data_IF_618177458742
#
_entry.id   IF_618177458742
#
_cell.length_a   1.000
_cell.length_b   1.000
_cell.length_c   1.000
_cell.angle_alpha   90.00
_cell.angle_beta   90.00
_cell.angle_gamma   90.00
#
_symmetry.space_group_name_H-M   'P 1'
#
loop_
_entity.id
_entity.type
_entity.pdbx_description
1 polymer ?
#
# COMPACT_ATOMS: atom_id res chain seq x y z
N UNK A 1 8.63 -24.20 -22.38
CA UNK A 1 8.72 -22.96 -21.22
C UNK A 1 7.01 -21.95 -21.40
N UNK A 2 6.58 -22.23 -20.04
CA UNK A 2 5.21 -21.55 -20.10
C UNK A 2 6.26 -20.10 -20.22
N UNK A 3 5.19 -19.02 -20.95
CA UNK A 3 5.88 -17.70 -21.21
C UNK A 3 5.13 -17.21 -19.81
N UNK A 4 6.16 -16.73 -19.06
CA UNK A 4 5.22 -16.18 -17.83
C UNK A 4 5.87 -14.78 -17.83
N UNK A 5 4.65 -14.03 -18.23
CA UNK A 5 4.12 -12.51 -18.79
C UNK A 5 3.81 -12.31 -17.57
N UNK A 6 4.38 -11.14 -17.27
CA UNK A 6 4.14 -10.00 -16.31
C UNK A 6 2.90 -9.30 -16.37
N UNK A 7 1.55 -9.62 -16.30
CA UNK A 7 0.92 -8.71 -16.31
C UNK A 7 0.47 -7.57 -14.95
N UNK A 8 1.38 -6.44 -15.93
CA UNK A 8 0.71 -4.73 -15.65
C UNK A 8 -0.56 -4.30 -15.00
N UNK A 9 -1.64 -4.66 -15.92
CA UNK A 9 -2.67 -4.19 -15.65
C UNK A 9 -3.11 -5.15 -14.11
N UNK A 10 -3.11 -6.17 -13.84
CA UNK A 10 -3.48 -6.78 -12.56
C UNK A 10 -2.19 -6.35 -11.58
N UNK A 11 -1.25 -5.76 -11.79
CA UNK A 11 -0.28 -5.27 -10.62
C UNK A 11 -1.05 -3.74 -9.87
N UNK A 12 -1.35 -2.60 -11.49
CA UNK A 12 -2.06 -1.77 -11.33
C UNK A 12 -3.10 -1.63 -10.31
N UNK A 13 -4.13 -2.42 -10.79
CA UNK A 13 -5.46 -2.60 -10.14
C UNK A 13 -5.26 -3.43 -8.40
N UNK A 14 -4.39 -3.88 -8.54
CA UNK A 14 -4.07 -4.29 -7.14
C UNK A 14 -3.00 -3.08 -6.00
N UNK A 15 -2.57 -2.36 -6.70
CA UNK A 15 -2.63 -0.81 -6.09
C UNK A 15 -3.60 0.18 -5.78
N UNK A 16 -4.10 0.24 -6.73
CA UNK A 16 -5.63 0.75 -6.31
C UNK A 16 -6.59 -0.03 -5.70
N UNK A 17 -6.69 -0.83 -5.42
CA UNK A 17 -7.64 -2.21 -4.46
C UNK A 17 -6.96 -1.40 -3.06
N UNK A 18 -5.48 -1.67 -3.17
CA UNK A 18 -4.78 -1.54 -1.58
C UNK A 18 -5.35 -0.27 -1.18
N UNK A 19 -5.19 0.95 -2.41
CA UNK A 19 -4.68 2.56 -1.84
C UNK A 19 -6.54 2.45 -1.14
N UNK A 20 -7.29 1.94 -1.88
CA UNK A 20 -9.03 2.05 -1.73
C UNK A 20 -9.07 1.01 -0.15
N UNK A 21 -8.22 0.28 0.42
CA UNK A 21 -8.25 -0.85 1.58
C UNK A 21 -7.88 0.01 2.34
N UNK A 22 -6.74 1.15 2.38
CA UNK A 22 -5.75 2.36 3.12
C UNK A 22 -6.99 3.07 3.40
N UNK A 23 -7.76 3.65 2.53
CA UNK A 23 -8.97 4.68 3.06
C UNK A 23 -9.81 4.37 3.91
N UNK A 24 -10.43 2.92 3.44
CA UNK A 24 -11.61 2.46 4.27
C UNK A 24 -10.50 2.45 5.64
N UNK A 25 -9.74 2.21 6.07
CA UNK A 25 -8.97 1.80 7.01
C UNK A 25 -8.39 2.95 8.43
N UNK A 26 -8.02 3.72 7.46
CA UNK A 26 -8.34 5.04 7.64
C UNK A 26 -9.89 5.94 8.44
N UNK A 27 -11.08 5.57 7.67
CA UNK A 27 -11.98 6.01 8.44
C UNK A 27 -12.76 5.33 9.04
N UNK A 28 -12.37 4.00 9.69
CA UNK A 28 -12.69 3.13 10.56
C UNK A 28 -12.20 3.65 12.12
N UNK A 29 -10.88 3.88 11.44
CA UNK A 29 -9.93 4.54 12.76
C UNK A 29 -10.56 5.83 13.44
N UNK A 30 -10.67 6.89 12.57
CA UNK A 30 -11.51 8.22 12.90
C UNK A 30 -12.96 7.42 13.37
N UNK A 31 -14.04 7.20 12.50
CA UNK A 31 -15.51 6.66 13.67
C UNK A 31 -14.83 6.00 14.43
N UNK A 32 -14.00 5.15 15.05
CA UNK A 32 -13.59 4.79 16.30
C UNK A 32 -13.26 5.95 17.60
N UNK A 33 -12.46 6.40 16.81
CA UNK A 33 -11.89 7.86 17.74
C UNK A 33 -12.71 8.67 18.16
N UNK A 34 -13.90 8.96 17.00
CA UNK A 34 -15.04 10.01 17.44
C UNK A 34 -16.07 9.42 18.42
N UNK A 35 -16.13 7.71 17.81
CA UNK A 35 -16.88 7.32 19.47
C UNK A 35 -16.51 7.54 20.59
N UNK A 36 -15.31 6.75 20.33
CA UNK A 36 -14.71 6.63 22.45
C UNK A 36 -14.12 7.91 22.53
N UNK A 37 -14.12 8.87 21.96
CA UNK A 37 -13.91 10.66 23.13
C UNK A 37 -14.95 11.16 23.07
N UNK A 38 -16.43 10.62 22.93
CA UNK A 38 -17.44 11.03 23.56
C UNK A 38 -17.70 10.69 24.94
N UNK A 39 -17.06 9.35 25.34
CA UNK A 39 -17.30 8.90 27.14
C UNK A 39 -15.88 9.08 27.30
N UNK A 40 -15.08 9.02 26.86
CA UNK A 40 -13.51 9.04 27.54
C UNK A 40 -13.41 10.15 28.54
N UNK A 41 -13.93 10.97 28.58
CA UNK A 41 -13.92 12.66 30.07
C UNK A 41 -14.47 11.35 31.21
N UNK A 42 -15.29 10.46 31.32
CA UNK A 42 -15.76 9.42 32.04
C UNK A 42 -14.78 8.38 32.01
N UNK A 43 -14.23 8.53 31.80
CA UNK A 43 -13.22 7.36 32.24
C UNK A 43 -11.97 7.91 33.01
N UNK A 44 -11.59 6.98 33.50
CA UNK A 44 -10.79 6.48 34.88
C UNK A 44 -9.45 6.85 34.40
N UNK A 45 -8.35 7.58 34.76
CA UNK A 45 -7.40 7.90 34.56
C UNK A 45 -6.65 6.66 33.65
N UNK A 46 -6.42 5.49 34.38
CA UNK A 46 -5.23 4.65 33.72
C UNK A 46 -5.88 3.99 32.00
N UNK A 47 -7.45 3.97 32.04
CA UNK A 47 -8.16 4.01 30.70
C UNK A 47 -7.72 4.92 29.65
N UNK A 48 -7.79 6.21 30.07
CA UNK A 48 -7.66 6.98 29.13
C UNK A 48 -6.38 7.32 29.02
N UNK A 49 -5.66 6.78 29.66
CA UNK A 49 -3.74 6.55 29.36
C UNK A 49 -3.51 5.70 28.25
N UNK A 50 -4.25 4.21 28.68
CA UNK A 50 -4.07 3.00 27.45
C UNK A 50 -5.23 4.27 25.79
N UNK A 51 -5.62 4.68 26.19
CA UNK A 51 -6.43 5.18 25.14
C UNK A 51 -5.14 5.82 24.45
N UNK A 52 -4.96 6.98 24.63
CA UNK A 52 -4.10 7.87 23.99
C UNK A 52 -2.70 6.89 23.75
N UNK A 53 -2.05 5.58 24.18
CA UNK A 53 -0.86 4.84 23.70
C UNK A 53 -1.30 4.10 22.80
N UNK A 54 -3.01 3.67 22.67
CA UNK A 54 -3.05 2.56 21.60
C UNK A 54 -3.58 3.52 20.38
N UNK A 55 -4.50 5.30 20.39
CA UNK A 55 -4.21 6.21 19.40
C UNK A 55 -3.03 6.95 18.99
N UNK A 56 -1.71 6.74 19.20
CA UNK A 56 -0.77 7.25 18.95
C UNK A 56 0.22 5.89 18.48
N UNK A 57 -0.59 5.07 18.64
CA UNK A 57 0.03 3.64 17.81
C UNK A 57 -0.70 3.66 16.17
N UNK A 58 -1.55 3.36 16.33
CA UNK A 58 -2.62 3.44 15.36
C UNK A 58 -2.42 4.17 14.22
N UNK A 59 -1.99 5.49 14.89
CA UNK A 59 -2.18 6.76 14.01
C UNK A 59 -0.72 6.84 12.86
N UNK A 60 0.76 5.87 13.60
CA UNK A 60 1.45 5.70 13.55
C UNK A 60 1.25 4.88 12.47
N UNK A 61 0.87 3.31 12.85
CA UNK A 61 0.87 3.01 11.54
C UNK A 61 -0.15 3.07 10.60
N UNK A 62 -1.12 3.72 10.83
CA UNK A 62 -2.25 4.59 9.53
C UNK A 62 -1.42 5.18 8.74
N UNK A 63 -0.10 5.71 9.18
CA UNK A 63 0.88 7.06 8.54
C UNK A 63 2.14 5.82 7.33
N UNK A 64 1.94 5.00 8.41
CA UNK A 64 3.36 3.75 7.12
C UNK A 64 2.76 3.57 5.85
N UNK A 65 1.44 2.73 5.72
CA UNK A 65 0.55 2.19 4.68
C UNK A 65 0.94 2.87 3.29
N UNK A 66 0.62 4.62 3.28
CA UNK A 66 1.13 4.83 2.27
C UNK A 66 2.81 4.71 1.89
N UNK A 67 3.44 4.88 2.21
CA UNK A 67 4.91 4.76 2.25
C UNK A 67 5.23 3.24 1.99
N UNK A 68 4.19 2.27 2.00
CA UNK A 68 4.30 0.67 1.38
C UNK A 68 3.67 0.93 0.16
N UNK A 69 2.77 1.53 -0.09
CA UNK A 69 2.20 1.70 -1.19
C UNK A 69 3.14 2.28 -2.46
N UNK A 70 4.12 3.21 -1.91
CA UNK A 70 4.63 4.16 -3.33
C UNK A 70 5.82 3.12 -3.25
N UNK A 71 5.99 2.14 -2.20
CA UNK A 71 7.15 1.62 -2.58
C UNK A 71 6.77 0.56 -3.24
N UNK A 72 5.54 -0.44 -2.94
CA UNK A 72 4.93 -1.40 -3.91
C UNK A 72 4.76 -0.65 -5.41
N UNK A 73 4.40 0.85 -5.68
CA UNK A 73 4.86 1.48 -7.18
C UNK A 73 5.92 1.16 -7.76
N UNK A 74 6.77 1.74 -6.99
CA UNK A 74 8.47 2.03 -7.17
C UNK A 74 9.13 0.78 -8.09
N UNK A 75 8.65 -0.69 -7.08
CA UNK A 75 9.11 -1.90 -7.41
C UNK A 75 8.29 -2.17 -8.31
N UNK A 76 7.01 -1.96 -9.22
CA UNK A 76 6.15 -2.14 -10.39
C UNK A 76 6.80 -1.94 -11.72
N UNK A 77 6.77 -0.21 -11.25
CA UNK A 77 7.79 0.74 -12.29
C UNK A 77 9.02 0.22 -12.64
N UNK A 78 9.96 -0.18 -11.83
CA UNK A 78 11.02 -0.62 -12.12
C UNK A 78 11.36 -2.14 -12.67
N UNK A 79 10.33 -3.10 -12.29
CA UNK A 79 9.89 -4.50 -13.10
C UNK A 79 9.14 -4.29 -14.36
N UNK A 80 8.86 -3.04 -14.82
CA UNK A 80 8.14 -2.35 -15.97
C UNK A 80 9.35 -2.49 -16.80
N UNK A 81 10.70 -1.34 -16.44
CA UNK A 81 11.71 -0.92 -16.83
C UNK A 81 12.45 -1.82 -17.47
N UNK A 82 12.38 -2.89 -16.80
CA UNK A 82 13.23 -3.93 -16.99
C UNK A 82 13.09 -4.85 -17.80
N UNK A 83 11.56 -5.20 -18.01
CA UNK A 83 10.91 -5.97 -18.79
C UNK A 83 11.23 -5.12 -20.21
N UNK A 84 11.03 -4.25 -20.62
CA UNK A 84 10.50 -3.26 -21.59
C UNK A 84 12.23 -3.10 -22.22
N UNK A 85 13.61 -2.87 -21.61
CA UNK A 85 14.55 -3.43 -22.04
C UNK A 85 14.86 -4.40 -22.20
N UNK A 86 14.73 -5.72 -21.41
CA UNK A 86 14.65 -6.79 -21.99
C UNK A 86 14.21 -7.68 -23.23
N UNK A 87 13.08 -7.22 -23.54
CA UNK A 87 12.54 -8.15 -24.86
C UNK A 87 12.79 -7.04 -25.85
N UNK A 88 13.55 -5.22 -25.92
CA UNK A 88 13.71 -4.70 -26.96
C UNK A 88 15.05 -4.85 -27.44
N UNK A 89 15.96 -5.55 -26.68
CA UNK A 89 17.52 -6.52 -26.88
C UNK A 89 17.02 -7.64 -27.16
N UNK A 90 16.35 -8.50 -26.55
CA UNK A 90 16.21 -9.58 -27.25
C UNK A 90 15.76 -9.65 -28.85
N UNK A 91 14.51 -8.59 -29.39
CA UNK A 91 14.03 -8.10 -30.72
C UNK A 91 15.06 -7.71 -31.75
N UNK A 92 16.12 -6.99 -30.84
CA UNK A 92 16.90 -6.64 -31.63
C UNK A 92 18.24 -7.45 -32.16
N UNK A 93 18.73 -8.69 -31.25
CA UNK A 93 19.45 -9.25 -31.09
C UNK A 93 19.02 -9.99 -32.45
N UNK A 94 17.68 -10.15 -32.12
CA UNK A 94 17.13 -11.72 -32.91
C UNK A 94 16.56 -10.96 -34.73
N UNK A 95 16.61 -9.80 -34.93
CA UNK A 95 17.08 -9.04 -35.96
C UNK A 95 17.97 -8.75 -36.32
N UNK A 96 19.23 -8.54 -36.39
CA UNK A 96 20.68 -8.55 -36.44
C UNK A 96 20.71 -10.07 -36.85
N UNK A 97 20.07 -11.67 -36.09
CA UNK A 97 21.04 -12.75 -36.78
C UNK A 97 20.42 -12.68 -37.65
N UNK A 98 19.48 -11.96 -38.64
CA UNK A 98 18.93 -12.47 -39.72
C UNK A 98 19.86 -11.59 -40.89
#
# INVERSE_FOLDING_TARGET
MSDYRFDFNVADMTLDEMNAVNGRVKSALADMEAQVERTLADWTGVAQEAYWAAKAEWNQQAAQMPVYLESGRQTLLSISDNYGTTEQRAKQIWDNSR
#
